data_IF_055563358208
#
_entry.id   IF_055563358208
#
_cell.length_a   1.000
_cell.length_b   1.000
_cell.length_c   1.000
_cell.angle_alpha   90.00
_cell.angle_beta   90.00
_cell.angle_gamma   90.00
#
_symmetry.space_group_name_H-M   'P 1'
#
loop_
_entity.id
_entity.type
_entity.pdbx_description
1 polymer ?
#
# COMPACT_ATOMS: atom_id res chain seq x y z
N UNK A 1 1.42 0.95 -52.99
CA UNK A 1 2.59 1.08 -52.03
C UNK A 1 2.80 2.99 -51.82
N UNK A 2 2.84 3.70 -51.12
CA UNK A 2 3.54 4.85 -50.74
C UNK A 2 4.28 4.98 -49.08
N UNK A 3 5.47 5.50 -49.08
CA UNK A 3 6.20 5.26 -47.50
C UNK A 3 5.82 6.42 -47.14
N UNK A 4 6.21 6.71 -45.74
CA UNK A 4 6.62 7.64 -44.99
C UNK A 4 6.22 7.84 -43.69
N UNK A 5 6.71 7.50 -42.48
CA UNK A 5 6.40 7.89 -40.82
C UNK A 5 7.83 8.24 -40.36
N UNK A 6 8.58 9.42 -40.28
CA UNK A 6 9.23 8.42 -39.64
C UNK A 6 9.77 9.67 -38.30
N UNK A 7 10.23 8.76 -36.65
CA UNK A 7 10.24 9.98 -35.92
C UNK A 7 11.26 9.28 -34.99
N UNK A 8 12.40 9.59 -35.08
CA UNK A 8 13.77 9.76 -33.69
C UNK A 8 13.89 8.91 -32.65
N UNK A 9 14.57 8.06 -32.90
CA UNK A 9 16.17 8.97 -32.15
C UNK A 9 15.99 8.88 -30.54
N UNK A 10 16.94 7.99 -29.91
CA UNK A 10 18.05 7.98 -28.43
C UNK A 10 17.58 9.05 -27.30
N UNK A 11 17.87 7.75 -26.11
CA UNK A 11 18.64 8.65 -25.23
C UNK A 11 18.15 7.68 -24.14
N UNK A 12 18.91 6.82 -23.16
CA UNK A 12 20.09 7.17 -22.24
C UNK A 12 19.33 6.74 -20.57
N UNK A 13 19.91 6.04 -19.73
CA UNK A 13 20.14 6.15 -18.87
C UNK A 13 19.33 7.02 -17.62
N UNK A 14 18.69 6.72 -16.86
CA UNK A 14 18.08 7.57 -15.58
C UNK A 14 17.22 6.44 -14.85
N UNK A 15 17.56 6.66 -13.50
CA UNK A 15 16.90 6.27 -12.69
C UNK A 15 15.90 4.54 -12.27
N UNK A 16 16.11 4.01 -11.27
CA UNK A 16 15.06 3.00 -11.05
C UNK A 16 13.47 3.70 -10.23
N UNK A 17 13.25 4.70 -10.48
CA UNK A 17 12.36 5.60 -10.30
C UNK A 17 10.46 5.05 -9.93
N UNK A 18 10.62 4.50 -11.30
CA UNK A 18 9.47 3.75 -11.43
C UNK A 18 9.01 2.60 -10.98
N UNK A 19 10.44 1.65 -10.26
CA UNK A 19 9.81 0.36 -9.90
C UNK A 19 9.91 0.55 -8.19
N UNK A 20 10.34 2.05 -7.57
CA UNK A 20 10.53 2.20 -6.02
C UNK A 20 9.34 2.98 -5.45
N UNK A 21 8.51 2.96 -6.86
CA UNK A 21 7.05 3.80 -6.63
C UNK A 21 5.72 2.70 -7.02
N UNK A 22 5.58 1.66 -7.82
CA UNK A 22 5.41 0.80 -7.80
C UNK A 22 5.06 0.06 -6.33
N UNK A 23 6.87 0.05 -5.90
CA UNK A 23 6.82 -1.23 -4.52
C UNK A 23 6.28 -0.37 -3.88
N UNK A 24 5.87 0.59 -3.47
CA UNK A 24 5.96 1.28 -2.11
C UNK A 24 4.55 1.53 -2.36
N UNK A 25 3.42 1.93 -3.54
CA UNK A 25 1.99 1.72 -3.92
C UNK A 25 1.97 0.30 -3.60
N UNK A 26 2.58 -0.88 -3.82
CA UNK A 26 2.37 -2.20 -3.81
C UNK A 26 2.28 -2.42 -1.71
N UNK A 27 3.16 -1.43 -1.53
CA UNK A 27 3.44 -1.77 0.12
C UNK A 27 2.11 -0.90 0.44
N UNK A 28 1.68 0.13 0.32
CA UNK A 28 0.38 1.04 0.71
C UNK A 28 -0.66 0.07 0.63
N UNK A 29 -0.91 -0.37 -0.71
CA UNK A 29 -2.38 -1.19 -0.78
C UNK A 29 -2.44 -2.32 0.35
N UNK A 30 -1.49 -3.08 0.64
CA UNK A 30 -1.35 -4.20 1.25
C UNK A 30 -1.61 -3.66 3.17
N UNK A 31 -0.93 -2.40 3.10
CA UNK A 31 -1.76 -1.99 4.63
C UNK A 31 -2.77 -1.40 4.64
N UNK A 32 -3.08 -1.27 3.93
CA UNK A 32 -4.51 -0.47 3.88
C UNK A 32 -5.61 -1.95 3.83
N UNK A 33 -5.34 -3.03 2.77
CA UNK A 33 -6.20 -4.23 3.28
C UNK A 33 -6.19 -4.77 4.17
N UNK A 34 -4.94 -4.61 5.42
CA UNK A 34 -4.53 -5.48 6.80
C UNK A 34 -5.69 -4.33 7.74
N UNK A 35 -5.59 -2.59 7.63
CA UNK A 35 -5.99 -2.12 8.38
C UNK A 35 -7.95 -2.69 8.16
N UNK A 36 -8.08 -2.40 6.73
CA UNK A 36 -9.55 -2.91 6.33
C UNK A 36 -10.01 -4.22 6.95
N UNK A 37 -9.19 -5.30 7.11
CA UNK A 37 -9.62 -6.55 7.45
C UNK A 37 -10.02 -6.34 8.81
N UNK A 38 -8.52 -5.77 9.72
CA UNK A 38 -8.84 -6.10 11.09
C UNK A 38 -10.45 -4.74 11.40
N UNK A 39 -9.97 -3.45 11.09
CA UNK A 39 -11.07 -2.77 11.51
C UNK A 39 -12.68 -3.63 11.14
N UNK A 40 -12.69 -4.68 10.13
CA UNK A 40 -13.80 -5.15 10.07
C UNK A 40 -14.32 -6.18 11.21
N UNK A 41 -13.09 -6.82 11.46
CA UNK A 41 -13.20 -7.85 12.60
C UNK A 41 -14.02 -7.08 13.81
N UNK A 42 -13.06 -6.09 13.98
CA UNK A 42 -13.79 -5.36 15.55
C UNK A 42 -14.72 -4.89 15.23
N UNK A 43 -15.53 -4.69 14.49
CA UNK A 43 -16.73 -4.46 13.94
C UNK A 43 -17.77 -5.41 14.30
N UNK A 44 -17.45 -6.37 13.62
CA UNK A 44 -17.84 -7.85 13.67
C UNK A 44 -17.84 -8.19 15.24
N UNK A 45 -16.93 -8.11 15.73
CA UNK A 45 -16.93 -8.31 17.36
C UNK A 45 -17.74 -8.06 18.32
N UNK A 46 -18.33 -6.66 18.16
CA UNK A 46 -19.17 -5.97 18.33
C UNK A 46 -20.41 -5.74 17.80
N UNK A 47 -20.70 -6.71 17.01
CA UNK A 47 -22.10 -6.87 16.20
C UNK A 47 -22.77 -5.89 14.91
N UNK A 48 -21.27 -4.94 14.55
CA UNK A 48 -21.32 -3.65 13.39
C UNK A 48 -22.59 -2.61 14.09
N UNK A 49 -22.00 -2.10 15.67
CA UNK A 49 -22.46 -1.58 16.20
C UNK A 49 -22.39 0.14 15.61
N UNK A 50 -22.83 0.56 15.29
CA UNK A 50 -22.45 2.02 14.38
C UNK A 50 -21.86 3.18 15.50
N UNK A 51 -21.09 4.28 15.00
CA UNK A 51 -20.34 5.25 15.89
C UNK A 51 -19.21 4.54 15.97
N UNK A 52 -18.58 3.43 15.82
CA UNK A 52 -17.45 2.98 16.52
C UNK A 52 -16.37 2.81 15.12
N UNK A 53 -16.51 2.78 13.93
CA UNK A 53 -16.46 2.96 12.37
C UNK A 53 -14.84 3.23 12.59
N UNK A 54 -14.95 4.59 12.99
CA UNK A 54 -13.78 5.70 12.83
C UNK A 54 -12.73 4.93 13.93
N UNK A 55 -12.86 4.04 15.42
CA UNK A 55 -12.67 3.74 16.33
C UNK A 55 -11.66 2.33 15.76
N UNK A 56 -12.39 2.01 15.42
CA UNK A 56 -12.19 0.18 15.00
C UNK A 56 -11.42 0.67 13.73
N UNK A 57 -11.38 1.48 12.69
CA UNK A 57 -10.28 1.82 11.93
C UNK A 57 -8.66 2.26 12.65
N UNK A 58 -9.01 3.27 13.60
CA UNK A 58 -7.78 3.76 14.00
C UNK A 58 -6.80 3.10 14.60
N UNK A 59 -7.94 1.61 15.69
CA UNK A 59 -6.82 0.72 16.41
C UNK A 59 -6.67 -0.29 15.17
N UNK A 60 -7.05 -0.64 14.30
CA UNK A 60 -6.44 -1.45 13.53
C UNK A 60 -5.18 -0.70 12.66
N UNK A 61 -5.13 0.45 12.21
CA UNK A 61 -3.96 1.53 11.83
C UNK A 61 -3.01 1.24 12.74
N UNK A 62 -2.86 1.23 14.17
CA UNK A 62 -2.23 1.21 15.45
C UNK A 62 -1.25 -0.31 15.27
N UNK A 63 -2.54 -1.11 15.11
CA UNK A 63 -2.00 -2.49 15.30
C UNK A 63 -1.07 -2.93 14.14
N UNK A 64 -1.36 -2.69 13.06
CA UNK A 64 -0.70 -2.78 12.10
C UNK A 64 0.73 -2.06 11.60
N UNK A 65 0.45 -0.51 11.72
CA UNK A 65 1.65 -0.05 11.87
C UNK A 65 2.89 -0.80 13.18
N UNK A 66 1.99 -1.35 13.96
CA UNK A 66 3.06 -1.63 15.33
C UNK A 66 3.73 -3.32 15.13
N UNK A 67 2.95 -3.83 13.96
CA UNK A 67 3.67 -5.02 13.34
C UNK A 67 4.35 -5.15 12.23
N UNK A 68 4.12 -3.73 11.41
CA UNK A 68 5.13 -3.22 10.32
C UNK A 68 6.63 -3.13 11.13
N UNK A 69 6.18 -2.11 11.89
CA UNK A 69 7.36 -1.54 12.32
C UNK A 69 8.45 -2.28 13.12
N UNK A 70 7.71 -3.32 14.18
CA UNK A 70 8.24 -4.60 14.35
C UNK A 70 9.17 -5.38 13.63
N UNK A 71 8.56 -5.41 12.52
CA UNK A 71 9.35 -6.55 11.33
C UNK A 71 10.27 -6.10 11.03
N UNK A 72 10.54 -4.73 11.03
CA UNK A 72 12.03 -4.00 10.43
C UNK A 72 12.85 -3.88 11.56
N UNK A 73 13.07 -4.87 12.61
CA UNK A 73 14.48 -5.16 13.38
C UNK A 73 15.15 -5.95 12.51
N UNK A 74 16.40 -5.60 12.32
CA UNK A 74 17.69 -6.37 11.34
C UNK A 74 18.32 -7.20 12.71
N UNK A 75 18.12 -8.68 12.70
CA UNK A 75 18.59 -9.68 13.30
C UNK A 75 20.09 -9.43 13.47
N UNK A 76 20.31 -9.13 15.01
CA UNK A 76 21.68 -8.66 14.99
C UNK A 76 22.46 -9.69 15.08
#
# INVERSE_FOLDING_TARGET
MNVTAMKRKTSATTAPRVSAESARADGAEDRHNKIAILAYYKAEARGFTPGHETQDWLDAETQVLAQISGLNRPAT
#
